data_IF_227356976113
#
_entry.id   IF_227356976113
#
_cell.length_a   1.000
_cell.length_b   1.000
_cell.length_c   1.000
_cell.angle_alpha   90.00
_cell.angle_beta   90.00
_cell.angle_gamma   90.00
#
_symmetry.space_group_name_H-M   'P 1'
#
loop_
_entity.id
_entity.type
_entity.pdbx_description
1 polymer ?
#
# COMPACT_ATOMS: atom_id res chain seq x y z
N UNK A 1 -13.30 11.19 15.44
CA UNK A 1 -14.36 10.88 14.05
C UNK A 1 -14.62 10.81 12.82
N UNK A 2 -13.09 11.74 11.87
CA UNK A 2 -12.87 11.53 11.24
C UNK A 2 -12.57 9.90 10.04
N UNK A 3 -12.07 8.71 11.41
CA UNK A 3 -11.70 7.22 10.25
C UNK A 3 -13.33 6.84 10.42
N UNK A 4 -13.95 6.94 11.39
CA UNK A 4 -15.59 6.34 11.39
C UNK A 4 -16.28 6.74 10.34
N UNK A 5 -15.88 8.10 9.76
CA UNK A 5 -17.09 8.85 8.90
C UNK A 5 -15.79 8.45 6.96
N UNK A 6 -14.47 8.03 7.12
CA UNK A 6 -13.87 7.81 6.26
C UNK A 6 -13.92 6.02 5.86
N UNK A 7 -14.17 4.88 7.22
CA UNK A 7 -15.04 3.91 6.84
C UNK A 7 -16.43 3.46 6.18
N UNK A 8 -17.22 4.61 6.55
CA UNK A 8 -18.43 4.56 6.24
C UNK A 8 -18.44 5.07 4.41
N UNK A 9 -17.38 6.07 3.91
CA UNK A 9 -16.68 6.21 2.68
C UNK A 9 -16.48 5.06 2.16
N UNK A 10 -15.51 4.32 2.26
CA UNK A 10 -15.19 3.35 2.10
C UNK A 10 -16.22 2.22 1.19
N UNK A 11 -16.93 1.64 2.47
CA UNK A 11 -18.06 0.96 2.78
C UNK A 11 -18.39 1.05 1.06
N UNK A 12 -19.31 2.32 0.89
CA UNK A 12 -19.71 2.85 -0.37
C UNK A 12 -19.05 2.83 -2.09
N UNK A 13 -17.95 2.51 -1.90
CA UNK A 13 -17.26 3.20 -3.53
C UNK A 13 -17.65 1.90 -3.75
N UNK A 14 -17.81 1.96 -5.39
CA UNK A 14 -18.41 1.25 -5.98
C UNK A 14 -17.02 1.15 -7.08
N UNK A 15 -16.27 -0.62 -6.88
CA UNK A 15 -15.02 -0.53 -7.93
C UNK A 15 -15.17 -0.11 -9.33
N UNK A 16 -14.54 0.24 -10.08
CA UNK A 16 -14.90 0.84 -11.51
C UNK A 16 -13.41 1.61 -11.90
N UNK A 17 -12.68 1.00 -13.55
CA UNK A 17 -11.88 1.92 -13.78
C UNK A 17 -10.34 0.87 -14.13
N UNK A 18 -9.60 1.43 -14.28
CA UNK A 18 -7.93 0.97 -14.83
C UNK A 18 -7.99 1.14 -13.08
N UNK A 19 -6.17 0.11 -13.18
CA UNK A 19 -5.40 0.04 -12.32
C UNK A 19 -4.65 0.99 -11.70
N UNK A 20 -4.61 2.21 -11.16
CA UNK A 20 -3.23 3.27 -11.55
C UNK A 20 -3.02 3.14 -10.20
N UNK A 21 -1.95 1.90 -9.62
CA UNK A 21 -1.47 2.08 -8.08
C UNK A 21 -0.64 2.78 -8.28
N UNK A 22 0.00 3.50 -8.99
CA UNK A 22 1.42 4.56 -8.44
C UNK A 22 0.49 5.69 -8.25
N UNK A 23 -0.22 6.10 -8.66
CA UNK A 23 -1.07 7.60 -8.24
C UNK A 23 -1.39 7.61 -6.58
N UNK A 24 -1.89 5.93 -6.19
CA UNK A 24 -1.96 5.97 -4.47
C UNK A 24 -0.57 5.92 -4.32
N UNK A 25 0.71 5.24 -4.42
CA UNK A 25 1.83 5.58 -4.30
C UNK A 25 2.17 7.33 -3.80
N UNK A 26 1.71 7.75 -4.69
CA UNK A 26 1.78 9.42 -4.85
C UNK A 26 1.85 10.11 -3.88
N UNK A 27 0.11 9.91 -3.67
CA UNK A 27 -0.62 10.53 -2.61
C UNK A 27 -0.21 9.83 -1.17
N UNK A 28 0.38 9.03 -1.10
CA UNK A 28 0.96 8.69 0.39
C UNK A 28 2.51 9.56 0.27
N UNK A 29 3.39 9.23 -0.61
CA UNK A 29 4.94 9.89 -0.41
C UNK A 29 4.30 11.35 -0.26
N UNK A 30 3.48 11.72 -0.74
CA UNK A 30 2.89 13.78 -0.58
C UNK A 30 2.85 13.47 1.04
N UNK A 31 1.84 12.99 1.65
CA UNK A 31 1.80 13.05 2.79
C UNK A 31 2.88 12.72 3.69
N UNK A 32 3.85 11.63 3.39
CA UNK A 32 5.04 11.31 4.07
C UNK A 32 6.12 12.17 3.90
N UNK A 33 5.99 12.82 3.18
CA UNK A 33 7.17 14.06 2.99
C UNK A 33 6.67 15.22 3.49
N UNK A 34 5.63 15.57 4.06
CA UNK A 34 5.27 16.83 4.37
C UNK A 34 4.92 16.34 6.01
N UNK A 35 4.65 15.29 6.41
CA UNK A 35 5.37 14.59 7.91
C UNK A 35 6.36 14.75 8.31
N UNK A 36 7.13 14.34 7.47
CA UNK A 36 8.79 14.43 7.88
C UNK A 36 9.24 15.74 7.64
N UNK A 37 9.09 16.92 6.97
CA UNK A 37 9.11 17.92 7.21
C UNK A 37 9.24 18.89 8.56
N UNK A 38 8.07 17.99 9.58
CA UNK A 38 7.75 18.70 10.88
C UNK A 38 8.98 18.14 11.44
N UNK A 39 9.89 17.11 11.60
CA UNK A 39 10.83 16.46 12.01
C UNK A 39 10.59 15.74 13.05
N UNK A 40 9.65 14.96 13.16
CA UNK A 40 9.08 13.87 14.15
C UNK A 40 9.46 12.81 13.29
N UNK A 41 10.15 11.80 14.12
CA UNK A 41 10.64 10.55 13.65
C UNK A 41 9.25 9.52 13.95
N UNK A 42 8.69 9.59 12.97
CA UNK A 42 7.32 8.65 12.71
C UNK A 42 7.87 7.50 11.76
N UNK A 43 7.09 6.25 12.48
CA UNK A 43 6.81 4.89 11.40
C UNK A 43 5.91 5.06 10.43
N UNK A 44 6.37 5.39 9.35
CA UNK A 44 5.61 5.50 8.29
C UNK A 44 5.04 3.90 7.17
N UNK A 45 3.93 3.72 7.39
CA UNK A 45 3.32 2.51 7.14
C UNK A 45 2.46 2.53 5.91
N UNK A 46 2.83 1.58 4.64
CA UNK A 46 1.74 1.78 3.49
C UNK A 46 1.62 0.23 3.43
N UNK A 47 -0.03 0.26 3.75
CA UNK A 47 -0.75 -1.16 3.30
C UNK A 47 -0.97 -0.83 1.99
N UNK A 48 -0.82 -1.69 0.70
CA UNK A 48 -1.59 -1.49 -0.58
C UNK A 48 -2.49 -2.92 -0.81
N UNK A 49 -3.29 -2.67 -0.85
CA UNK A 49 -4.99 -3.71 -0.94
C UNK A 49 -5.44 -4.11 -2.72
N UNK A 50 -4.75 -4.94 -2.98
CA UNK A 50 -4.67 -5.07 -4.75
C UNK A 50 -4.74 -6.19 -5.18
N UNK A 51 -5.39 -6.52 -6.34
CA UNK A 51 -4.99 -8.49 -7.05
C UNK A 51 -3.56 -8.06 -7.95
N UNK A 52 -3.53 -6.99 -7.63
CA UNK A 52 -1.72 -7.40 -8.25
C UNK A 52 -2.13 -7.56 -9.96
N UNK A 53 -2.63 -7.35 -10.72
CA UNK A 53 -2.65 -7.47 -11.75
C UNK A 53 -2.88 -6.54 -12.43
N UNK A 54 -1.29 -5.91 -12.76
CA UNK A 54 -1.32 -4.51 -13.17
C UNK A 54 -0.42 -4.77 -14.85
N UNK A 55 -0.76 -4.04 -15.93
CA UNK A 55 0.24 -3.95 -17.20
C UNK A 55 1.57 -3.70 -17.04
N UNK A 56 2.26 -3.87 -18.25
CA UNK A 56 3.91 -3.64 -17.31
C UNK A 56 4.09 -2.24 -17.63
N UNK A 57 3.54 -1.19 -18.35
CA UNK A 57 3.99 0.16 -17.92
C UNK A 57 3.50 0.74 -16.65
N UNK A 58 2.31 0.05 -15.82
CA UNK A 58 1.59 0.57 -14.69
C UNK A 58 2.30 0.09 -13.34
N UNK A 59 2.56 -1.04 -13.67
CA UNK A 59 3.69 -1.79 -13.02
C UNK A 59 5.17 -1.26 -12.40
N UNK A 60 5.64 -0.85 -13.83
CA UNK A 60 6.84 -0.34 -13.64
C UNK A 60 6.77 1.16 -12.85
N UNK A 61 5.76 1.86 -13.10
CA UNK A 61 5.43 2.94 -12.11
C UNK A 61 5.36 2.85 -10.95
N UNK A 62 4.15 1.99 -10.45
CA UNK A 62 3.87 1.52 -9.17
C UNK A 62 5.25 0.84 -8.22
N UNK A 63 6.19 0.04 -8.71
CA UNK A 63 7.65 -0.40 -8.27
C UNK A 63 8.27 0.86 -8.21
N UNK A 64 8.33 1.82 -9.20
CA UNK A 64 8.72 3.70 -9.18
C UNK A 64 8.23 4.03 -7.65
N UNK A 65 7.68 4.27 -7.55
CA UNK A 65 6.52 5.16 -6.34
C UNK A 65 7.14 4.72 -4.94
N UNK A 66 6.27 3.29 -5.36
CA UNK A 66 6.84 2.58 -4.13
C UNK A 66 8.30 2.47 -3.49
N UNK A 67 9.39 2.37 -4.19
CA UNK A 67 10.94 3.21 -3.80
C UNK A 67 10.81 4.32 -3.54
N UNK A 68 10.39 4.91 -3.81
CA UNK A 68 10.02 6.50 -3.94
C UNK A 68 9.68 6.58 -2.09
N UNK A 69 8.61 5.84 -1.71
CA UNK A 69 8.05 6.14 -0.90
C UNK A 69 8.99 5.35 0.49
N UNK A 70 9.31 4.20 -0.26
CA UNK A 70 10.59 3.56 1.14
C UNK A 70 11.75 4.62 1.20
N UNK A 71 12.48 5.38 0.35
CA UNK A 71 13.32 6.09 0.38
C UNK A 71 13.01 7.46 1.52
N UNK A 72 11.66 7.95 1.38
CA UNK A 72 10.69 8.57 2.54
C UNK A 72 10.66 8.16 3.91
N UNK A 73 11.21 6.78 3.95
CA UNK A 73 11.25 6.10 5.51
C UNK A 73 10.15 5.19 5.37
N UNK A 74 8.80 4.88 4.19
CA UNK A 74 8.13 4.17 4.72
C UNK A 74 8.40 2.36 4.41
N UNK A 75 7.86 1.78 5.13
CA UNK A 75 7.59 0.50 5.30
C UNK A 75 6.29 -0.22 4.33
N UNK A 76 6.52 -0.85 3.18
CA UNK A 76 5.15 -1.10 2.18
C UNK A 76 5.54 -2.44 2.50
N UNK A 77 3.60 -2.68 2.96
CA UNK A 77 3.12 -3.91 2.41
C UNK A 77 2.08 -4.22 1.15
N UNK A 78 1.63 -5.31 0.83
CA UNK A 78 0.94 -5.60 0.18
C UNK A 78 0.58 -7.05 0.83
N UNK A 79 -1.49 -6.45 0.30
CA UNK A 79 -1.72 -7.31 0.34
C UNK A 79 -2.93 -7.89 -0.94
N UNK A 80 -2.62 -9.18 -1.33
CA UNK A 80 -3.70 -9.75 -2.13
C UNK A 80 -4.60 -9.89 -2.29
N UNK A 81 -5.30 -9.95 -3.08
CA UNK A 81 -6.66 -9.77 -3.30
C UNK A 81 -6.99 -11.27 -4.05
N UNK A 82 -8.02 -12.25 -4.35
CA UNK A 82 -7.92 -13.01 -5.39
C UNK A 82 -6.78 -14.17 -5.41
N UNK A 83 -6.71 -14.54 -6.87
CA UNK A 83 -5.22 -15.42 -7.63
C UNK A 83 -4.56 -14.12 -7.93
N UNK A 84 -3.86 -13.28 -7.08
CA UNK A 84 -2.56 -12.21 -6.95
C UNK A 84 -1.55 -12.67 -7.26
N UNK A 85 -0.42 -11.92 -8.46
CA UNK A 85 0.39 -12.33 -8.59
C UNK A 85 1.64 -11.99 -7.74
N UNK A 86 1.77 -13.09 -6.78
CA UNK A 86 2.93 -12.92 -5.62
C UNK A 86 4.17 -12.10 -6.12
N UNK A 87 4.66 -12.61 -7.08
CA UNK A 87 5.90 -11.89 -7.76
C UNK A 87 6.19 -10.67 -7.83
N UNK A 88 4.80 -10.16 -8.85
CA UNK A 88 4.57 -8.90 -8.61
C UNK A 88 4.56 -8.09 -7.57
N UNK A 89 3.75 -8.35 -6.37
CA UNK A 89 3.74 -7.56 -5.12
C UNK A 89 4.61 -7.69 -4.53
N UNK A 90 5.46 -8.98 -4.18
CA UNK A 90 6.88 -8.73 -3.92
C UNK A 90 7.63 -7.77 -4.30
N UNK A 91 7.58 -7.13 -5.57
CA UNK A 91 8.69 -5.77 -5.93
C UNK A 91 8.23 -4.69 -5.56
N UNK A 92 6.59 -4.41 -4.93
CA UNK A 92 6.51 -3.44 -4.52
C UNK A 92 6.02 -3.55 -3.29
N UNK A 93 6.16 -4.64 -2.51
CA UNK A 93 6.25 -4.48 -0.84
C UNK A 93 7.94 -4.76 -0.96
N UNK A 94 8.23 -4.19 0.17
CA UNK A 94 9.87 -4.28 0.81
C UNK A 94 10.42 -5.25 0.68
N UNK A 95 9.69 -6.72 1.06
CA UNK A 95 10.15 -7.88 0.76
C UNK A 95 8.84 -9.07 0.50
N UNK A 96 9.25 -10.14 0.05
CA UNK A 96 8.20 -11.15 0.28
C UNK A 96 7.76 -11.48 1.21
N UNK A 97 8.12 -11.21 2.33
CA UNK A 97 7.38 -11.30 3.87
C UNK A 97 6.35 -10.40 4.26
N UNK A 98 6.53 -9.54 3.28
CA UNK A 98 5.48 -8.11 3.05
C UNK A 98 4.72 -8.07 2.43
N UNK A 99 4.39 -9.29 1.65
CA UNK A 99 3.16 -9.66 1.01
C UNK A 99 2.29 -10.90 1.67
N UNK A 100 0.88 -9.97 1.78
CA UNK A 100 -0.14 -11.32 2.43
C UNK A 100 -0.87 -11.59 1.49
N UNK A 101 -2.07 -12.46 1.35
CA UNK A 101 -3.14 -13.35 1.10
C UNK A 101 -4.20 -12.53 1.83
N UNK A 102 -5.48 -11.82 0.93
CA UNK A 102 -5.98 -11.11 1.73
C UNK A 102 -7.11 -11.71 2.94
N UNK A 103 -7.06 -13.33 2.59
CA UNK A 103 -7.77 -14.42 3.75
C UNK A 103 -6.71 -14.52 5.02
N UNK A 104 -5.46 -14.54 5.02
CA UNK A 104 -4.51 -14.88 6.34
C UNK A 104 -3.88 -13.43 6.37
N UNK A 105 -4.39 -11.98 5.95
CA UNK A 105 -3.50 -10.92 5.63
C UNK A 105 -3.93 -10.27 6.79
N UNK A 106 -5.34 -10.17 7.42
CA UNK A 106 -5.84 -9.62 8.43
C UNK A 106 -5.57 -10.02 9.66
N UNK A 107 -5.41 -11.12 10.11
CA UNK A 107 -4.13 -11.55 10.83
C UNK A 107 -2.74 -11.58 11.07
N UNK A 108 -2.31 -11.51 9.83
CA UNK A 108 -0.72 -11.18 9.72
C UNK A 108 -0.67 -9.59 9.88
N UNK A 109 -1.34 -8.73 9.60
CA UNK A 109 -0.98 -6.98 9.79
C UNK A 109 -1.55 -6.59 11.43
N UNK A 110 -2.24 -7.67 11.87
CA UNK A 110 -2.66 -7.48 13.09
C UNK A 110 -1.24 -7.54 14.02
N UNK A 111 -0.54 -8.52 13.65
CA UNK A 111 0.29 -8.69 14.31
C UNK A 111 1.69 -7.61 14.05
N UNK A 112 1.63 -7.15 13.12
CA UNK A 112 2.53 -5.76 12.93
C UNK A 112 2.37 -4.72 13.38
N UNK A 113 1.17 -4.64 13.31
CA UNK A 113 0.69 -3.11 14.39
C UNK A 113 0.91 -3.14 15.81
N UNK A 114 0.89 -4.15 16.42
CA UNK A 114 0.60 -4.67 17.83
C UNK A 114 2.29 -4.69 17.98
N UNK A 115 3.34 -4.32 17.36
CA UNK A 115 4.80 -4.56 17.48
C UNK A 115 5.27 -3.07 17.72
#
# INVERSE_FOLDING_TARGET
EKIRQGLDELQKVLPGGDTYMHEGFERASEQIYHENVQGYRTASVIIALTDGELHEDLFFYSEQEANRSRELGATVYCVGVKDFNETQLARIADSKDHVFPVNDGFEALQGIIDS
#
